data_IF_706497549251
#
_entry.id   IF_706497549251
#
_cell.length_a   1.000
_cell.length_b   1.000
_cell.length_c   1.000
_cell.angle_alpha   90.00
_cell.angle_beta   90.00
_cell.angle_gamma   90.00
#
_symmetry.space_group_name_H-M   'P 1'
#
loop_
_entity.id
_entity.type
_entity.pdbx_description
1 polymer ?
#
# COMPACT_ATOMS: atom_id res chain seq x y z
N UNK A 1 -23.38 -12.45 3.02
CA UNK A 1 -21.93 -12.43 3.77
C UNK A 1 -21.17 -11.27 3.93
N UNK A 2 -20.70 -10.34 3.56
CA UNK A 2 -20.23 -8.95 3.24
C UNK A 2 -20.68 -8.27 4.75
N UNK A 3 -22.17 -7.98 4.37
CA UNK A 3 -22.90 -7.40 5.97
C UNK A 3 -22.49 -8.08 7.24
N UNK A 4 -22.72 -9.64 6.99
CA UNK A 4 -22.29 -10.34 8.43
C UNK A 4 -20.86 -10.04 8.74
N UNK A 5 -19.89 -10.00 8.25
CA UNK A 5 -18.57 -9.81 8.18
C UNK A 5 -18.15 -8.57 8.95
N UNK A 6 -18.63 -7.14 8.23
CA UNK A 6 -18.92 -5.42 8.64
C UNK A 6 -19.14 -5.73 9.59
N UNK A 7 -20.14 -6.49 10.80
CA UNK A 7 -21.50 -6.26 11.30
C UNK A 7 -20.42 -7.13 12.49
N UNK A 8 -19.83 -8.48 12.57
CA UNK A 8 -18.46 -8.65 13.03
C UNK A 8 -17.39 -8.01 13.60
N UNK A 9 -16.69 -7.06 12.35
CA UNK A 9 -15.91 -6.13 12.55
C UNK A 9 -16.35 -5.14 13.27
N UNK A 10 -17.75 -4.55 13.31
CA UNK A 10 -17.90 -3.16 14.04
C UNK A 10 -17.85 -3.98 15.57
N UNK A 11 -18.45 -5.05 15.67
CA UNK A 11 -18.54 -5.56 17.02
C UNK A 11 -17.14 -5.97 17.59
N UNK A 12 -16.42 -5.65 17.34
CA UNK A 12 -14.71 -6.18 17.84
C UNK A 12 -14.39 -7.68 17.90
N UNK A 13 -15.61 -8.39 17.20
CA UNK A 13 -15.51 -9.58 16.93
C UNK A 13 -14.60 -10.67 15.79
N UNK A 14 -14.11 -9.46 15.15
CA UNK A 14 -12.82 -10.02 14.04
C UNK A 14 -12.26 -8.17 13.87
N UNK A 15 -11.09 -8.10 14.07
CA UNK A 15 -9.97 -7.59 14.00
C UNK A 15 -10.56 -6.84 12.88
N UNK A 16 -10.74 -5.05 12.75
CA UNK A 16 -10.61 -4.35 11.76
C UNK A 16 -9.57 -4.68 10.33
N UNK A 17 -8.14 -4.64 11.31
CA UNK A 17 -6.58 -5.32 10.36
C UNK A 17 -6.70 -6.57 9.91
N UNK A 18 -7.78 -7.31 10.17
CA UNK A 18 -8.10 -8.49 9.19
C UNK A 18 -8.34 -8.22 8.24
N UNK A 19 -9.09 -7.80 8.02
CA UNK A 19 -10.20 -7.21 6.98
C UNK A 19 -8.67 -6.86 5.63
N UNK A 20 -8.20 -7.27 4.62
CA UNK A 20 -7.34 -6.87 3.65
C UNK A 20 -7.66 -5.65 2.55
N UNK A 21 -7.08 -5.01 1.58
CA UNK A 21 -7.58 -3.91 1.14
C UNK A 21 -7.99 -4.78 -0.13
N UNK A 22 -7.82 -6.04 -0.52
CA UNK A 22 -8.59 -6.81 -1.50
C UNK A 22 -10.13 -6.63 -1.06
N UNK A 23 -10.35 -7.80 0.34
CA UNK A 23 -11.69 -7.51 0.88
C UNK A 23 -12.12 -6.32 0.68
N UNK A 24 -11.92 -5.22 0.80
CA UNK A 24 -12.49 -3.86 0.86
C UNK A 24 -12.90 -3.51 -0.23
N UNK A 25 -12.09 -3.48 -1.01
CA UNK A 25 -12.29 -3.48 -2.26
C UNK A 25 -13.72 -4.10 -3.02
N UNK A 26 -13.36 -5.62 -2.98
CA UNK A 26 -14.54 -6.94 -2.86
C UNK A 26 -15.94 -6.15 -2.36
N UNK A 27 -15.73 -5.54 -1.50
CA UNK A 27 -17.30 -5.56 -0.74
C UNK A 27 -17.72 -4.18 -0.79
N UNK A 28 -17.09 -3.02 -1.78
CA UNK A 28 -17.19 -1.88 -2.02
C UNK A 28 -17.87 -2.75 -3.61
N UNK A 29 -17.46 -2.72 -4.18
CA UNK A 29 -17.65 -3.31 -5.34
C UNK A 29 -19.59 -4.09 -6.25
N UNK A 30 -20.01 -4.16 -4.78
CA UNK A 30 -21.40 -4.54 -4.47
C UNK A 30 -22.04 -4.02 -4.81
N UNK A 31 -21.77 -2.23 -4.68
CA UNK A 31 -22.05 -0.82 -4.98
C UNK A 31 -23.69 -0.98 -3.76
N UNK A 32 -23.53 -1.16 -2.64
CA UNK A 32 -24.37 -0.83 -1.73
C UNK A 32 -24.02 0.15 -0.81
N UNK A 33 -24.81 1.18 -1.16
CA UNK A 33 -24.64 2.27 -0.10
C UNK A 33 -24.42 2.19 1.23
N UNK A 34 -25.26 1.37 1.88
CA UNK A 34 -25.13 0.98 3.04
C UNK A 34 -23.90 -0.01 3.75
N UNK A 35 -23.25 -0.73 2.78
CA UNK A 35 -21.96 -0.89 2.44
C UNK A 35 -20.79 -0.73 2.89
N UNK A 36 -21.17 0.72 2.30
CA UNK A 36 -19.87 1.62 1.41
C UNK A 36 -19.78 2.47 2.88
N UNK A 37 -20.85 3.38 2.99
CA UNK A 37 -20.94 3.97 4.79
C UNK A 37 -20.27 3.13 5.58
N UNK A 38 -20.88 1.85 6.00
CA UNK A 38 -19.82 0.89 6.96
C UNK A 38 -18.54 0.50 6.76
N UNK A 39 -18.77 0.53 5.70
CA UNK A 39 -16.64 0.38 5.21
C UNK A 39 -15.90 1.73 5.21
N UNK A 40 -16.40 2.45 5.14
CA UNK A 40 -15.87 3.84 5.52
C UNK A 40 -15.81 4.21 7.05
N UNK A 41 -16.47 3.50 7.85
CA UNK A 41 -16.27 3.89 9.14
C UNK A 41 -15.24 2.87 10.04
N UNK A 42 -15.63 1.98 9.97
CA UNK A 42 -14.40 0.78 10.07
C UNK A 42 -13.16 1.14 9.47
N UNK A 43 -12.52 0.87 8.31
CA UNK A 43 -11.64 0.93 7.48
C UNK A 43 -10.81 2.19 7.13
N UNK A 44 -11.70 2.75 6.38
CA UNK A 44 -11.24 4.48 6.45
C UNK A 44 -11.79 5.08 5.25
N UNK A 45 -10.70 5.06 4.36
CA UNK A 45 -10.50 5.64 2.98
C UNK A 45 -10.96 4.69 2.00
N UNK A 46 -11.90 4.82 1.47
CA UNK A 46 -12.28 3.68 0.33
C UNK A 46 -13.18 4.63 -0.99
N UNK A 47 -12.23 4.66 -1.56
CA UNK A 47 -12.66 5.42 -2.71
C UNK A 47 -12.65 5.09 -4.52
N UNK A 48 -13.65 5.31 -5.56
CA UNK A 48 -13.47 5.18 -6.57
C UNK A 48 -12.21 4.96 -7.38
N UNK A 49 -11.11 4.21 -7.69
CA UNK A 49 -10.02 4.64 -8.61
C UNK A 49 -10.64 5.94 -9.63
N UNK A 50 -9.59 6.82 -10.25
CA UNK A 50 -10.05 7.73 -10.86
C UNK A 50 -9.92 7.02 -12.39
N UNK A 51 -10.67 7.54 -13.30
CA UNK A 51 -10.63 6.66 -14.76
C UNK A 51 -9.32 7.15 -15.41
N UNK A 52 -8.32 8.16 -15.45
CA UNK A 52 -7.07 8.26 -15.78
C UNK A 52 -6.06 6.56 -15.39
N UNK A 53 -6.25 6.35 -13.99
CA UNK A 53 -5.46 5.47 -13.02
C UNK A 53 -6.54 4.19 -13.66
N UNK A 54 -7.51 4.01 -13.73
CA UNK A 54 -8.18 2.24 -13.97
C UNK A 54 -8.00 2.13 -15.88
N UNK A 55 -7.92 3.43 -16.45
CA UNK A 55 -7.03 2.88 -18.02
C UNK A 55 -5.57 2.57 -17.97
N UNK A 56 -4.56 2.77 -16.78
CA UNK A 56 -3.49 2.52 -16.57
C UNK A 56 -3.40 1.32 -16.05
N UNK A 57 -4.59 0.65 -15.38
CA UNK A 57 -4.42 -0.75 -14.61
C UNK A 57 -5.28 -1.28 -16.10
N UNK A 58 -5.74 -0.84 -16.71
CA UNK A 58 -6.34 -2.29 -17.81
C UNK A 58 -4.97 -2.23 -18.83
N UNK A 59 -3.91 -1.12 -19.18
CA UNK A 59 -3.28 -1.17 -20.03
C UNK A 59 -2.10 -2.31 -19.33
N UNK A 60 -2.47 -2.03 -18.46
CA UNK A 60 -0.82 -2.93 -17.61
C UNK A 60 -1.25 -4.59 -17.73
N UNK A 61 -2.73 -4.58 -17.13
CA UNK A 61 -3.71 -6.10 -17.50
C UNK A 61 -3.29 -6.35 -18.61
N UNK A 62 -3.72 -5.54 -19.50
CA UNK A 62 -3.77 -6.55 -21.34
C UNK A 62 -1.56 -6.56 -21.35
N UNK A 63 -0.80 -6.00 -20.91
CA UNK A 63 0.56 -6.20 -21.23
C UNK A 63 0.94 -7.16 -20.40
N UNK A 64 0.84 -7.25 -19.26
CA UNK A 64 1.36 -8.53 -18.53
C UNK A 64 0.69 -9.82 -18.66
N UNK A 65 -0.72 -9.64 -18.99
CA UNK A 65 -1.32 -11.01 -19.53
C UNK A 65 -0.89 -12.14 -20.32
N UNK A 66 -0.50 -10.95 -21.42
CA UNK A 66 -0.01 -11.94 -22.28
C UNK A 66 1.00 -12.47 -22.03
N UNK A 67 0.91 -13.75 -22.82
CA UNK A 67 1.47 -15.13 -23.24
C UNK A 67 2.77 -15.06 -23.77
N UNK A 68 3.42 -14.15 -24.17
CA UNK A 68 4.60 -14.24 -24.91
C UNK A 68 5.54 -14.72 -23.99
N UNK A 69 6.35 -15.08 -24.53
CA UNK A 69 8.15 -15.85 -23.62
C UNK A 69 8.52 -15.02 -22.91
N UNK A 70 8.12 -14.64 -21.47
CA UNK A 70 8.58 -13.47 -21.02
C UNK A 70 10.51 -14.05 -20.73
N UNK A 71 11.01 -12.83 -21.51
CA UNK A 71 12.36 -12.41 -21.44
C UNK A 71 13.15 -11.86 -20.07
N UNK A 72 11.55 -11.22 -19.11
CA UNK A 72 11.74 -10.95 -17.97
C UNK A 72 12.44 -11.26 -16.75
N UNK A 73 13.25 -10.75 -16.48
CA UNK A 73 13.97 -11.62 -15.68
C UNK A 73 14.10 -11.46 -14.02
N UNK A 74 13.50 -12.45 -13.25
CA UNK A 74 12.72 -12.72 -12.28
C UNK A 74 14.05 -11.66 -11.39
N UNK A 75 15.01 -12.18 -11.01
CA UNK A 75 15.94 -11.49 -10.39
C UNK A 75 16.19 -9.71 -10.71
N UNK A 76 16.35 -9.49 -11.66
CA UNK A 76 16.39 -7.83 -12.01
C UNK A 76 14.88 -7.24 -11.35
N UNK A 77 13.44 -8.14 -11.52
CA UNK A 77 12.29 -8.54 -11.10
C UNK A 77 12.68 -7.57 -9.35
N UNK A 78 13.33 -8.72 -8.52
CA UNK A 78 14.15 -8.45 -7.12
C UNK A 78 14.75 -7.51 -6.82
N UNK A 79 15.69 -6.91 -7.65
CA UNK A 79 16.48 -5.45 -7.41
C UNK A 79 15.48 -4.22 -8.00
N UNK A 80 14.78 -4.16 -8.70
CA UNK A 80 13.38 -3.17 -8.84
C UNK A 80 12.99 -2.84 -7.68
N UNK A 81 12.20 -4.37 -6.77
CA UNK A 81 11.94 -4.40 -6.06
C UNK A 81 12.45 -3.88 -4.10
N UNK A 82 14.19 -3.93 -4.64
CA UNK A 82 14.51 -3.67 -3.82
C UNK A 82 14.55 -2.22 -3.43
N UNK A 83 15.17 -1.64 -4.84
CA UNK A 83 15.28 -0.26 -5.28
C UNK A 83 13.43 0.87 -4.67
N UNK A 84 12.67 0.32 -4.72
CA UNK A 84 11.48 0.87 -4.43
C UNK A 84 10.21 0.14 -3.51
N UNK A 85 10.32 -0.70 -3.43
CA UNK A 85 9.25 -1.31 -2.47
C UNK A 85 9.59 -1.97 -1.22
N UNK A 86 10.98 -2.12 -1.35
CA UNK A 86 11.75 -2.81 0.24
C UNK A 86 11.79 -1.40 1.11
N UNK A 87 11.80 -0.38 0.30
CA UNK A 87 11.73 1.22 1.34
C UNK A 87 11.15 0.68 2.82
N UNK A 88 9.73 0.38 2.16
CA UNK A 88 8.39 0.23 3.39
C UNK A 88 7.99 -1.14 2.98
N UNK A 89 8.51 -2.01 2.12
CA UNK A 89 7.57 -3.66 2.36
C UNK A 89 8.31 -4.59 2.46
N UNK A 90 7.82 -5.43 3.53
CA UNK A 90 8.38 -6.56 3.96
C UNK A 90 8.18 -8.12 2.60
N UNK A 91 8.96 -8.28 1.94
CA UNK A 91 8.78 -9.69 0.81
C UNK A 91 10.03 -10.99 1.48
N UNK A 92 9.38 -12.22 1.94
CA UNK A 92 10.16 -13.23 2.16
C UNK A 92 11.51 -12.64 2.74
N UNK A 93 11.22 -11.77 4.07
CA UNK A 93 11.77 -11.61 5.45
C UNK A 93 12.86 -10.46 4.87
N UNK A 94 12.85 -9.86 3.69
CA UNK A 94 13.64 -8.80 3.36
C UNK A 94 13.01 -7.38 3.09
N UNK A 95 13.52 -6.44 3.95
CA UNK A 95 12.81 -4.82 3.47
C UNK A 95 12.28 -4.53 4.75
N UNK A 96 11.66 -2.84 5.15
CA UNK A 96 11.02 -2.83 6.34
C UNK A 96 9.88 -3.12 6.68
N UNK A 97 9.31 -2.85 7.80
CA UNK A 97 8.01 -2.77 8.04
C UNK A 97 7.51 -1.80 8.16
N UNK A 98 7.12 -0.87 7.82
CA UNK A 98 6.43 0.49 7.36
C UNK A 98 5.27 -0.01 7.17
N UNK A 99 5.25 -0.35 5.51
CA UNK A 99 3.84 -1.01 5.51
C UNK A 99 3.52 -2.38 5.60
N UNK A 100 2.48 -2.94 5.20
CA UNK A 100 2.13 -4.69 5.36
C UNK A 100 3.58 -5.49 4.61
N UNK A 101 3.18 -6.77 5.31
CA UNK A 101 4.48 -7.40 4.84
C UNK A 101 3.33 -8.50 3.36
N UNK A 102 4.36 -8.02 2.63
CA UNK A 102 3.91 -8.65 1.30
C UNK A 102 3.82 -10.07 1.10
N UNK A 103 4.69 -11.32 1.67
CA UNK A 103 5.28 -12.63 1.37
C UNK A 103 4.08 -13.05 1.78
N UNK A 104 2.74 -12.63 2.59
CA UNK A 104 1.01 -13.70 2.41
C UNK A 104 0.00 -12.94 2.37
N UNK A 105 0.53 -11.96 1.08
CA UNK A 105 -0.54 -10.95 0.77
C UNK A 105 -1.16 -11.88 -0.99
N UNK A 106 -1.98 -11.50 -1.32
CA UNK A 106 -2.54 -11.94 -2.83
C UNK A 106 -1.59 -11.99 -3.58
N UNK A 107 -0.33 -11.92 -3.48
CA UNK A 107 0.47 -11.33 -4.81
C UNK A 107 0.33 -12.21 -6.04
N UNK A 108 -0.33 -13.48 -5.95
CA UNK A 108 -0.77 -14.30 -7.38
C UNK A 108 -1.76 -13.44 -7.90
N UNK A 109 -2.22 -13.20 -7.36
CA UNK A 109 -3.70 -12.05 -8.46
C UNK A 109 -2.95 -10.80 -8.59
N UNK A 110 -3.11 -10.44 -10.04
CA UNK A 110 -2.42 -9.90 -10.84
C UNK A 110 -2.91 -7.92 -10.79
N UNK A 111 -4.96 -8.39 -10.54
CA UNK A 111 -5.66 -7.37 -10.43
C UNK A 111 -5.37 -6.93 -9.05
N UNK A 112 -5.34 -8.01 -7.82
CA UNK A 112 -4.78 -7.01 -6.59
C UNK A 112 -3.73 -6.44 -6.59
N UNK A 113 -2.54 -6.63 -7.51
CA UNK A 113 -0.91 -5.87 -7.32
C UNK A 113 -1.44 -4.72 -7.94
N UNK A 114 -1.87 -4.79 -9.21
CA UNK A 114 -2.28 -3.78 -10.24
C UNK A 114 -3.33 -2.28 -9.11
N UNK A 115 -3.63 -2.59 -9.04
CA UNK A 115 -4.88 -1.98 -8.14
C UNK A 115 -4.31 -1.17 -6.93
N UNK A 116 -3.27 -2.02 -6.15
CA UNK A 116 -2.60 -1.44 -4.73
C UNK A 116 -1.74 -0.45 -5.41
N UNK A 117 -0.62 -1.13 -6.54
CA UNK A 117 0.76 -0.41 -7.12
C UNK A 117 0.20 0.95 -7.93
N UNK A 118 -0.75 0.43 -8.62
CA UNK A 118 -1.08 1.84 -9.83
C UNK A 118 -1.82 3.32 -8.62
N UNK A 119 -2.71 2.42 -8.03
CA UNK A 119 -3.54 3.40 -6.98
C UNK A 119 -3.15 3.11 -5.23
N UNK A 120 -2.65 3.33 -5.43
CA UNK A 120 -2.44 2.90 -3.11
C UNK A 120 -3.20 3.70 -2.50
N UNK A 121 -3.71 4.55 -2.71
CA UNK A 121 -4.47 5.96 -2.00
C UNK A 121 -6.27 4.98 -2.57
N UNK A 122 -6.19 4.58 -2.89
CA UNK A 122 -8.34 4.11 -3.23
C UNK A 122 -8.60 3.27 -2.05
N UNK A 123 -7.81 2.72 -1.15
CA UNK A 123 -8.00 2.12 -0.13
C UNK A 123 -6.93 2.18 0.80
N UNK A 124 -7.75 3.13 1.67
CA UNK A 124 -6.07 2.90 3.18
C UNK A 124 -6.75 2.99 3.92
N UNK A 125 -6.25 2.13 4.98
CA UNK A 125 -6.56 1.80 6.39
C UNK A 125 -6.43 2.88 7.18
N UNK A 126 -7.59 3.06 8.41
CA UNK A 126 -7.12 4.19 9.44
C UNK A 126 -5.51 4.29 9.71
N UNK A 127 -4.96 2.94 10.23
CA UNK A 127 -3.71 2.75 10.64
C UNK A 127 -2.70 3.56 9.83
N UNK A 128 -2.82 3.37 8.45
CA UNK A 128 -1.88 3.51 7.39
C UNK A 128 -2.28 4.76 6.80
N UNK A 129 -2.78 5.69 7.53
CA UNK A 129 -3.08 7.21 6.73
C UNK A 129 -1.92 7.98 7.27
N UNK A 130 -1.38 8.93 5.99
CA UNK A 130 -0.22 9.78 6.07
C UNK A 130 -0.86 11.18 6.82
N UNK A 131 -0.47 11.81 7.69
CA UNK A 131 -0.65 12.31 8.47
C UNK A 131 0.42 13.74 8.68
N UNK A 132 -0.39 15.28 8.03
CA UNK A 132 0.38 16.14 8.43
C UNK A 132 0.28 16.87 9.68
N UNK A 133 1.73 17.15 10.42
CA UNK A 133 2.18 17.73 11.17
C UNK A 133 2.45 19.33 11.35
N UNK A 134 1.76 19.49 11.79
CA UNK A 134 2.35 21.53 11.83
C UNK A 134 3.24 21.33 13.09
N UNK A 135 4.23 21.96 13.26
CA UNK A 135 4.66 21.77 14.19
C UNK A 135 4.97 23.40 15.32
N UNK A 136 5.01 24.38 16.15
CA UNK A 136 4.74 25.47 16.77
C UNK A 136 6.04 26.38 16.21
N UNK A 137 7.12 25.37 15.84
CA UNK A 137 7.59 26.84 15.33
C UNK A 137 7.55 27.20 13.82
N UNK A 138 6.35 26.47 13.03
CA UNK A 138 5.93 26.77 11.83
C UNK A 138 6.18 25.50 10.90
N UNK A 139 7.23 24.58 11.10
CA UNK A 139 7.32 23.68 10.47
C UNK A 139 6.44 22.59 9.97
N UNK A 140 5.76 22.14 8.91
CA UNK A 140 5.26 21.29 8.22
C UNK A 140 5.92 20.02 7.95
N UNK A 141 5.42 18.57 8.77
CA UNK A 141 6.21 17.40 8.59
C UNK A 141 4.86 16.44 7.95
N UNK A 142 5.28 15.79 7.26
CA UNK A 142 4.24 14.63 6.46
C UNK A 142 4.97 13.38 6.90
N UNK A 143 4.37 12.16 7.40
CA UNK A 143 4.50 10.89 7.66
C UNK A 143 3.43 10.23 7.90
N UNK A 144 3.57 9.18 8.42
CA UNK A 144 2.68 7.75 9.40
C UNK A 144 3.41 8.13 10.98
N UNK A 145 2.35 7.89 11.45
CA UNK A 145 2.44 8.34 12.81
C UNK A 145 2.03 6.49 13.29
N UNK A 146 3.80 5.96 13.83
CA UNK A 146 3.71 4.58 13.69
C UNK A 146 4.28 4.44 15.42
N UNK A 147 3.87 5.51 15.87
CA UNK A 147 3.39 5.49 17.83
C UNK A 147 3.05 6.97 18.39
N UNK A 148 2.59 6.84 19.22
CA UNK A 148 2.28 8.09 20.23
C UNK A 148 2.03 7.52 21.40
N UNK A 149 2.50 8.44 22.47
CA UNK A 149 1.98 8.40 23.79
C UNK A 149 1.63 9.61 24.41
N UNK A 150 1.52 9.64 25.86
CA UNK A 150 0.92 10.92 26.33
C UNK A 150 2.38 12.21 26.12
N UNK A 151 3.23 12.17 25.74
CA UNK A 151 4.89 12.77 25.81
C UNK A 151 5.04 12.93 24.18
N UNK A 152 5.00 12.10 23.45
CA UNK A 152 6.07 12.23 21.79
C UNK A 152 4.74 11.56 21.45
N UNK A 153 5.14 11.62 20.13
CA UNK A 153 4.76 10.66 18.72
C UNK A 153 6.36 10.84 17.51
N UNK A 154 6.21 9.10 17.46
CA UNK A 154 6.90 8.88 16.05
C UNK A 154 5.96 8.84 15.04
N UNK A 155 6.69 10.20 14.23
CA UNK A 155 6.63 10.03 12.57
C UNK A 155 7.34 9.66 11.92
N UNK A 156 6.99 8.80 11.01
CA UNK A 156 7.46 7.87 9.80
C UNK A 156 7.67 8.43 8.73
N UNK A 157 8.87 9.57 7.98
CA UNK A 157 8.85 10.04 7.10
C UNK A 157 9.15 9.75 5.68
N UNK A 158 8.96 10.12 4.83
CA UNK A 158 9.59 8.85 3.08
C UNK A 158 11.11 9.31 3.13
N UNK A 159 12.20 9.67 4.34
CA UNK A 159 13.43 9.40 4.50
C UNK A 159 13.98 9.06 5.78
N UNK A 160 13.29 9.39 7.17
CA UNK A 160 13.66 8.77 8.12
C UNK A 160 12.52 8.87 9.48
N UNK A 161 12.86 8.00 10.72
CA UNK A 161 11.85 8.45 11.98
C UNK A 161 12.10 9.85 12.73
N UNK A 162 11.33 9.90 12.66
CA UNK A 162 11.32 11.46 13.80
C UNK A 162 10.24 11.50 14.78
N UNK A 163 11.08 11.57 16.27
CA UNK A 163 10.50 11.59 17.49
C UNK A 163 9.94 13.09 17.96
N UNK A 164 8.80 13.31 18.02
CA UNK A 164 8.18 14.90 17.89
C UNK A 164 7.61 14.82 19.83
N UNK A 165 8.11 15.95 20.47
CA UNK A 165 7.34 16.12 21.67
C UNK A 165 5.95 16.54 20.89
N UNK A 166 5.04 16.61 21.73
CA UNK A 166 3.42 16.69 21.74
C UNK A 166 3.39 17.92 22.06
N UNK A 167 4.37 18.43 23.19
CA UNK A 167 4.30 19.95 23.30
C UNK A 167 4.68 20.76 22.10
N UNK A 168 5.62 20.45 21.11
CA UNK A 168 5.94 20.89 19.84
C UNK A 168 5.07 21.07 18.83
N UNK A 169 3.66 19.84 18.85
CA UNK A 169 2.66 19.87 17.60
C UNK A 169 1.76 21.18 18.14
N UNK A 170 1.98 21.81 16.81
CA UNK A 170 0.49 22.48 17.00
C UNK A 170 -0.71 22.06 16.72
N UNK A 171 -0.61 21.32 15.84
CA UNK A 171 -1.77 20.95 14.96
C UNK A 171 -1.61 19.21 14.42
N UNK A 172 -2.00 18.19 14.18
CA UNK A 172 -2.63 16.84 13.55
C UNK A 172 -3.53 16.95 12.28
N UNK A 173 -3.02 16.66 11.43
CA UNK A 173 -4.34 16.84 10.04
C UNK A 173 -4.09 15.54 9.48
N UNK A 174 -4.92 14.29 9.79
CA UNK A 174 -5.27 13.11 9.20
C UNK A 174 -5.43 13.52 7.36
N UNK A 175 -4.69 12.56 6.64
CA UNK A 175 -5.24 13.11 5.44
C UNK A 175 -5.68 11.45 5.01
N UNK A 176 -6.25 11.88 3.50
CA UNK A 176 -6.57 10.53 3.13
C UNK A 176 -6.12 9.55 2.03
N UNK A 177 -4.54 10.09 1.89
CA UNK A 177 -3.45 9.84 1.26
C UNK A 177 -2.88 8.52 1.79
N UNK A 178 -2.31 7.51 1.25
CA UNK A 178 -1.45 6.32 1.35
C UNK A 178 0.33 6.57 1.46
N UNK A 179 1.15 6.59 2.30
CA UNK A 179 2.22 6.73 2.34
C UNK A 179 2.89 6.08 1.28
N UNK A 180 2.26 4.98 0.70
CA UNK A 180 2.75 4.70 -0.67
C UNK A 180 2.55 5.51 -1.68
N UNK A 181 3.44 5.82 -2.13
CA UNK A 181 3.87 6.91 -3.26
C UNK A 181 3.25 6.60 -4.45
N UNK A 182 2.69 7.34 -5.23
CA UNK A 182 1.71 7.17 -6.76
C UNK A 182 2.94 7.23 -7.64
N UNK A 183 3.27 6.66 -9.07
CA UNK A 183 4.01 6.72 -10.20
C UNK A 183 5.01 5.97 -9.91
N UNK A 184 4.72 5.15 -8.76
CA UNK A 184 5.91 3.53 -8.93
C UNK A 184 6.64 3.25 -10.15
N UNK A 185 5.93 2.99 -10.98
CA UNK A 185 5.72 2.62 -12.51
C UNK A 185 6.81 3.27 -13.55
N UNK A 186 5.94 4.75 -13.19
CA UNK A 186 6.32 5.77 -14.47
C UNK A 186 7.90 5.64 -14.94
N UNK A 187 9.04 5.31 -14.44
CA UNK A 187 10.45 5.46 -14.77
C UNK A 187 10.56 3.96 -15.08
N UNK A 188 9.80 2.71 -15.54
CA UNK A 188 10.11 1.53 -15.36
C UNK A 188 9.66 1.43 -16.72
N UNK A 189 10.77 1.03 -17.79
CA UNK A 189 10.02 0.38 -18.79
C UNK A 189 9.28 -0.85 -18.92
N UNK A 190 8.30 -1.55 -20.20
CA UNK A 190 7.52 -2.07 -19.94
C UNK A 190 8.43 -3.97 -19.39
N UNK A 191 9.88 -4.27 -19.76
CA UNK A 191 10.49 -5.15 -19.31
C UNK A 191 10.63 -5.12 -17.92
N UNK A 192 10.87 -3.77 -17.66
CA UNK A 192 11.38 -3.60 -16.11
C UNK A 192 10.10 -3.90 -15.05
N UNK A 193 8.63 -3.49 -15.50
CA UNK A 193 7.51 -3.95 -15.10
C UNK A 193 6.95 -5.06 -14.85
N UNK A 194 7.15 -6.11 -16.22
CA UNK A 194 7.70 -7.24 -16.12
C UNK A 194 8.03 -8.28 -15.04
N UNK A 195 9.23 -7.76 -15.19
CA UNK A 195 9.85 -8.45 -14.11
C UNK A 195 9.92 -8.30 -12.53
N UNK A 196 9.43 -6.73 -12.68
CA UNK A 196 8.63 -6.36 -11.22
C UNK A 196 7.66 -7.41 -11.05
N UNK A 197 6.54 -7.39 -11.28
CA UNK A 197 5.47 -8.41 -11.04
C UNK A 197 5.73 -9.44 -11.09
N UNK A 198 6.17 -10.15 -12.17
CA UNK A 198 7.21 -11.41 -12.33
C UNK A 198 7.73 -11.87 -10.74
N UNK A 199 8.46 -10.97 -10.56
CA UNK A 199 9.06 -11.37 -9.02
C UNK A 199 8.37 -11.24 -7.96
N UNK A 200 7.43 -10.37 -7.80
CA UNK A 200 6.16 -10.06 -7.12
C UNK A 200 5.66 -11.42 -6.91
N UNK A 201 5.17 -11.81 -7.87
CA UNK A 201 4.25 -13.16 -8.34
C UNK A 201 5.09 -14.57 -7.38
N UNK A 202 5.98 -14.14 -7.52
CA UNK A 202 7.26 -15.67 -7.12
C UNK A 202 6.42 -16.27 -5.70
N UNK A 203 6.85 -17.79 -5.35
CA UNK A 203 6.29 -18.20 -4.22
C UNK A 203 7.34 -17.95 -3.16
N UNK A 204 8.64 -17.67 -3.90
CA UNK A 204 9.72 -17.77 -2.71
C UNK A 204 10.51 -16.99 -3.41
N UNK A 205 11.90 -16.40 -2.33
CA UNK A 205 12.81 -16.10 -3.04
C UNK A 205 13.61 -15.91 -4.41
N UNK A 206 13.68 -14.76 -4.98
CA UNK A 206 15.43 -15.42 -6.10
C UNK A 206 16.07 -14.85 -5.51
N UNK A 207 17.47 -15.31 -6.49
CA UNK A 207 18.77 -14.45 -6.06
C UNK A 207 18.60 -12.93 -6.96
N UNK A 208 19.45 -12.48 -6.33
CA UNK A 208 19.92 -11.41 -6.90
C UNK A 208 20.73 -11.46 -8.64
N UNK A 209 20.66 -10.73 -9.25
CA UNK A 209 21.30 -10.42 -10.08
C UNK A 209 22.91 -10.69 -9.92
N UNK A 210 23.93 -11.29 -10.73
CA UNK A 210 25.16 -11.63 -10.64
C UNK A 210 25.82 -10.50 -10.31
N UNK A 211 25.55 -9.57 -10.51
CA UNK A 211 26.33 -7.93 -10.78
C UNK A 211 26.06 -6.96 -9.78
N UNK A 212 24.70 -7.47 -8.79
CA UNK A 212 24.15 -6.21 -8.03
C UNK A 212 25.21 -6.27 -6.57
N UNK A 213 26.01 -5.55 -6.61
CA UNK A 213 26.98 -5.48 -5.03
C UNK A 213 26.88 -4.00 -5.00
#
# INVERSE_FOLDING_TARGET
FARVLLDAVAENKISATDLTAFDVRQIRSLNDAHLQTRLSEIWGEVRETPAAKQQRIQDLRAELSSHVPSTADVSQGRLLFNQSCAKCHRLFGQGEAIGPDLTGANRSNLDYLLENVVDPSAVVSKDFRMTIVLLKNGQVLNGLIVSKNEKTLTLQTQTDKRVIGLGDVDELRPTTLSPMPDGLLDNLSPRQIRSLFDYLKQPAQVPLPENAE
#
